data_IF_528891048914
#
_entry.id   IF_528891048914
#
_cell.length_a   1.000
_cell.length_b   1.000
_cell.length_c   1.000
_cell.angle_alpha   90.00
_cell.angle_beta   90.00
_cell.angle_gamma   90.00
#
_symmetry.space_group_name_H-M   'P 1'
#
loop_
_entity.id
_entity.type
_entity.pdbx_description
1 polymer ?
#
# COMPACT_ATOMS: atom_id res chain seq x y z
N UNK A 1 -3.16 -4.21 -10.22
CA UNK A 1 -3.86 -3.19 -9.34
C UNK A 1 -5.07 -3.63 -8.41
N UNK A 2 -5.09 -3.65 -7.69
CA UNK A 2 -6.41 -4.38 -7.08
C UNK A 2 -6.39 -3.05 -5.95
N UNK A 3 -8.01 -3.08 -5.07
CA UNK A 3 -8.11 -2.57 -3.98
C UNK A 3 -7.08 -2.72 -2.84
N UNK A 4 -7.04 -1.53 -2.01
CA UNK A 4 -5.97 -1.76 -0.80
C UNK A 4 -6.97 -2.07 0.50
N UNK A 5 -6.81 -3.59 0.53
CA UNK A 5 -6.86 -3.98 2.19
C UNK A 5 -6.23 -4.96 2.48
N UNK A 6 -6.56 -5.42 3.92
CA UNK A 6 -5.46 -6.30 4.73
C UNK A 6 -6.92 -7.30 5.03
N UNK A 7 -6.24 -8.57 3.97
CA UNK A 7 -6.67 -9.60 4.96
C UNK A 7 -6.37 -10.41 5.90
N UNK A 8 -7.38 -10.89 7.02
CA UNK A 8 -7.45 -11.04 8.72
C UNK A 8 -7.46 -12.75 8.42
N UNK A 9 -6.86 -13.14 9.51
CA UNK A 9 -6.95 -14.65 9.52
C UNK A 9 -8.15 -15.53 9.78
N UNK A 10 -8.96 -14.52 10.51
CA UNK A 10 -10.16 -14.60 11.36
C UNK A 10 -10.99 -13.47 11.72
N UNK A 11 -12.51 -13.76 11.97
CA UNK A 11 -13.39 -12.71 12.06
C UNK A 11 -12.92 -11.48 13.74
N UNK A 12 -12.46 -12.13 14.68
CA UNK A 12 -11.42 -11.69 16.03
C UNK A 12 -10.69 -10.44 15.69
N UNK A 13 -9.90 -10.79 14.54
CA UNK A 13 -8.55 -10.35 13.92
C UNK A 13 -9.21 -8.91 13.28
N UNK A 14 -9.95 -9.47 12.20
CA UNK A 14 -10.87 -8.01 11.64
C UNK A 14 -11.54 -7.30 12.14
N UNK A 15 -12.64 -7.90 13.15
CA UNK A 15 -12.85 -6.56 13.90
C UNK A 15 -12.34 -6.20 14.76
N UNK A 16 -10.82 -6.03 15.11
CA UNK A 16 -10.25 -5.41 15.61
C UNK A 16 -9.41 -4.53 14.69
N UNK A 17 -9.15 -4.76 13.88
CA UNK A 17 -8.57 -3.69 12.51
C UNK A 17 -7.56 -3.64 12.43
N UNK A 18 -6.70 -4.30 13.61
CA UNK A 18 -5.24 -3.83 13.50
C UNK A 18 -4.30 -5.14 12.56
N UNK A 19 -3.90 -4.72 11.72
CA UNK A 19 -3.09 -5.34 10.96
C UNK A 19 -1.63 -5.91 11.45
N UNK A 20 -0.81 -5.50 12.26
CA UNK A 20 0.23 -5.75 12.84
C UNK A 20 -0.30 -6.87 13.98
N UNK A 21 -1.37 -6.91 14.35
CA UNK A 21 -1.69 -8.54 15.40
C UNK A 21 -1.99 -9.25 14.91
N UNK A 22 -2.31 -9.37 13.36
CA UNK A 22 -2.32 -10.67 12.66
C UNK A 22 -1.24 -11.65 12.27
N UNK A 23 -2.12 -12.87 12.26
CA UNK A 23 -1.06 -14.24 12.50
C UNK A 23 0.04 -14.46 10.99
N UNK A 24 -1.00 -13.61 9.89
CA UNK A 24 -0.92 -13.21 8.35
C UNK A 24 0.14 -12.02 8.39
N UNK A 25 0.69 -11.62 9.49
CA UNK A 25 1.53 -10.25 9.14
C UNK A 25 3.10 -10.12 9.96
N UNK A 26 3.75 -9.95 9.12
CA UNK A 26 5.12 -9.69 9.87
C UNK A 26 5.65 -8.25 8.47
N UNK A 27 6.37 -7.46 9.96
CA UNK A 27 6.80 -6.46 9.40
C UNK A 27 8.10 -6.44 9.34
N UNK A 28 8.16 -5.26 8.11
CA UNK A 28 9.68 -5.62 7.14
C UNK A 28 10.63 -3.93 8.32
N UNK A 29 9.51 -3.24 9.21
CA UNK A 29 10.36 -1.99 9.65
C UNK A 29 11.69 -2.24 10.76
N UNK A 30 12.16 -0.99 10.49
CA UNK A 30 13.04 -1.58 11.56
C UNK A 30 14.59 -1.48 11.11
N UNK A 31 15.70 -1.75 11.53
CA UNK A 31 17.06 -1.64 11.14
C UNK A 31 17.30 -2.18 9.85
N UNK A 32 17.75 -2.25 8.63
CA UNK A 32 18.54 -2.40 7.43
C UNK A 32 20.06 -2.43 7.25
N UNK A 33 20.53 -3.44 7.16
CA UNK A 33 22.03 -3.04 6.50
C UNK A 33 21.99 -2.30 5.29
N UNK A 34 22.63 -1.02 5.30
CA UNK A 34 22.66 -0.19 4.69
C UNK A 34 24.02 0.32 3.56
N UNK A 35 24.34 0.57 2.32
CA UNK A 35 25.02 1.11 1.82
C UNK A 35 24.97 1.96 0.98
N UNK A 36 25.41 3.24 0.86
CA UNK A 36 24.94 4.71 -0.18
C UNK A 36 26.12 4.62 -0.57
N UNK A 37 25.96 5.08 -2.36
CA UNK A 37 27.04 5.85 -2.73
C UNK A 37 26.54 7.07 -3.73
N UNK A 38 27.45 7.98 -3.96
CA UNK A 38 27.22 8.88 -4.21
C UNK A 38 27.23 8.54 -5.91
N UNK A 39 27.55 8.15 -6.46
CA UNK A 39 27.61 7.82 -8.13
C UNK A 39 26.97 6.52 -8.25
N UNK A 40 26.08 6.45 -9.24
CA UNK A 40 25.54 4.92 -9.81
C UNK A 40 26.81 4.08 -9.93
N UNK A 41 27.66 4.26 -10.80
CA UNK A 41 28.80 3.54 -11.29
C UNK A 41 29.12 2.82 -9.88
N UNK A 42 29.54 3.07 -8.49
CA UNK A 42 30.19 2.91 -7.25
C UNK A 42 29.52 2.03 -6.75
N UNK A 43 28.04 1.61 -7.29
CA UNK A 43 26.93 0.65 -6.05
C UNK A 43 27.50 -0.62 -6.09
N UNK A 44 27.55 -1.34 -5.23
CA UNK A 44 27.30 -2.98 -5.13
C UNK A 44 26.70 -3.76 -5.88
N UNK A 45 27.52 -4.58 -7.57
CA UNK A 45 26.62 -5.10 -7.79
C UNK A 45 26.22 -6.55 -7.34
N UNK A 46 27.13 -6.69 -6.78
CA UNK A 46 26.50 -8.70 -6.02
C UNK A 46 26.04 -8.38 -4.58
N UNK A 47 25.89 -7.30 -4.29
CA UNK A 47 24.92 -7.10 -2.97
C UNK A 47 23.98 -7.75 -2.29
N UNK A 48 23.13 -8.45 -3.35
CA UNK A 48 22.06 -9.22 -2.98
C UNK A 48 22.71 -10.59 -3.04
N UNK A 49 23.50 -11.02 -3.32
CA UNK A 49 24.10 -12.73 -2.87
C UNK A 49 24.23 -12.84 -1.19
N UNK A 50 23.38 -14.35 -0.86
CA UNK A 50 23.30 -14.41 0.38
C UNK A 50 24.34 -14.95 1.07
N UNK A 51 25.74 -14.79 0.46
CA UNK A 51 27.04 -14.55 1.13
C UNK A 51 27.63 -13.71 0.82
N UNK A 52 26.82 -12.76 0.93
CA UNK A 52 28.12 -11.42 0.50
C UNK A 52 28.18 -10.33 2.53
N UNK A 53 29.06 -10.06 2.11
CA UNK A 53 29.62 -9.98 3.74
C UNK A 53 29.23 -8.27 3.83
N UNK A 54 28.32 -7.68 4.51
CA UNK A 54 27.49 -6.46 4.95
C UNK A 54 28.31 -6.22 6.03
N UNK A 55 29.12 -7.14 6.60
CA UNK A 55 29.08 -6.36 8.49
C UNK A 55 29.71 -5.07 8.33
N UNK A 56 30.10 -4.45 7.07
CA UNK A 56 30.89 -3.31 7.44
C UNK A 56 29.76 -1.81 6.67
N UNK A 57 28.15 -2.33 6.60
CA UNK A 57 27.43 -1.32 6.21
C UNK A 57 26.96 -1.05 7.29
N UNK A 58 26.67 0.24 7.28
CA UNK A 58 25.94 1.18 8.48
C UNK A 58 24.51 0.17 8.07
N UNK A 59 23.66 1.08 9.85
CA UNK A 59 22.33 0.45 9.68
C UNK A 59 20.93 1.64 9.67
N UNK A 60 19.99 1.33 8.58
CA UNK A 60 19.56 2.61 8.71
C UNK A 60 18.12 2.00 8.96
N UNK A 61 17.23 2.94 9.61
CA UNK A 61 15.64 2.30 10.04
C UNK A 61 15.06 3.07 8.44
N UNK A 62 13.87 1.88 8.78
CA UNK A 62 12.97 2.09 7.73
C UNK A 62 11.50 1.87 8.67
N UNK A 63 10.29 2.58 8.14
CA UNK A 63 10.72 3.61 7.30
C UNK A 63 11.85 5.43 7.53
N UNK A 64 12.65 5.21 6.48
CA UNK A 64 13.40 6.05 7.12
C UNK A 64 13.89 6.85 5.48
N UNK A 65 14.04 8.47 5.27
CA UNK A 65 14.63 9.17 3.84
C UNK A 65 16.39 9.33 4.11
N UNK A 66 17.32 9.29 3.49
CA UNK A 66 18.83 9.19 3.25
C UNK A 66 18.59 10.89 3.58
N UNK A 67 18.18 11.42 3.53
CA UNK A 67 19.17 12.47 3.95
C UNK A 67 19.02 13.13 4.78
N UNK A 68 18.19 13.23 5.75
CA UNK A 68 17.45 13.17 7.32
C UNK A 68 18.40 12.08 8.03
N UNK A 69 19.01 11.21 7.61
CA UNK A 69 20.13 10.24 8.03
C UNK A 69 21.05 10.70 8.12
N UNK A 70 21.91 11.77 7.00
CA UNK A 70 23.22 12.16 6.72
C UNK A 70 23.66 11.37 5.57
N UNK A 71 23.22 10.78 4.71
CA UNK A 71 23.56 10.33 3.18
C UNK A 71 23.00 11.29 2.34
N UNK A 72 24.13 12.12 1.67
CA UNK A 72 23.28 13.04 0.26
C UNK A 72 22.87 14.19 0.92
N UNK A 73 22.15 15.66 0.15
CA UNK A 73 22.07 16.33 0.58
C UNK A 73 20.40 16.82 0.60
N UNK A 74 19.71 17.56 1.23
CA UNK A 74 17.77 17.59 1.19
C UNK A 74 17.89 18.86 0.07
N UNK A 75 17.39 18.73 -0.98
CA UNK A 75 16.97 19.66 -1.99
C UNK A 75 15.81 19.53 -2.15
N UNK A 76 15.35 21.01 -2.03
CA UNK A 76 14.03 21.99 -2.18
C UNK A 76 14.21 22.27 -3.77
N UNK A 77 13.34 22.29 -4.59
CA UNK A 77 12.67 22.48 -5.46
C UNK A 77 11.28 22.81 -5.76
N UNK A 78 10.65 24.18 -6.15
CA UNK A 78 9.99 24.71 -6.62
C UNK A 78 9.49 25.07 -7.72
N UNK A 79 10.40 24.59 -8.61
CA UNK A 79 9.61 24.74 -10.17
C UNK A 79 10.90 24.34 -10.72
N UNK A 80 10.62 23.22 -11.62
CA UNK A 80 11.62 22.51 -12.10
C UNK A 80 12.28 20.83 -11.69
N UNK A 81 12.53 20.53 -12.49
CA UNK A 81 13.73 18.85 -11.76
C UNK A 81 14.64 19.52 -10.77
N UNK A 82 14.69 18.56 -10.11
CA UNK A 82 16.28 18.23 -8.75
C UNK A 82 17.45 18.72 -9.58
N UNK A 83 17.46 18.56 -10.68
CA UNK A 83 18.89 18.69 -11.50
C UNK A 83 18.70 19.45 -12.45
N UNK A 84 17.76 20.74 -12.31
CA UNK A 84 17.68 22.01 -13.11
C UNK A 84 19.42 22.21 -12.61
N UNK A 85 19.92 23.05 -13.77
CA UNK A 85 21.46 23.56 -13.79
C UNK A 85 22.25 22.91 -13.98
N UNK A 86 22.03 21.60 -13.99
CA UNK A 86 23.19 20.37 -13.99
C UNK A 86 22.94 19.50 -15.22
N UNK A 87 21.82 19.14 -15.43
CA UNK A 87 21.52 18.48 -17.06
C UNK A 87 20.21 19.15 -17.45
N UNK A 88 20.57 18.93 -18.52
CA UNK A 88 19.45 19.74 -19.63
C UNK A 88 18.76 18.16 -19.54
N UNK A 89 17.42 19.19 -19.50
CA UNK A 89 16.31 17.99 -19.86
C UNK A 89 16.23 17.40 -20.93
N UNK A 90 15.82 15.67 -20.71
CA UNK A 90 15.75 14.60 -22.12
C UNK A 90 15.30 13.67 -21.76
N UNK A 91 14.01 13.50 -21.58
CA UNK A 91 13.04 12.49 -20.77
C UNK A 91 13.09 11.15 -21.85
N UNK A 92 13.97 9.99 -21.79
CA UNK A 92 13.81 9.36 -20.39
C UNK A 92 14.88 9.56 -19.56
N UNK A 93 15.82 10.01 -20.03
CA UNK A 93 17.16 10.05 -19.44
C UNK A 93 17.01 11.23 -18.88
N UNK A 94 18.06 10.49 -17.37
CA UNK A 94 18.32 11.23 -16.13
C UNK A 94 19.63 11.57 -16.02
N UNK A 95 20.50 12.38 -14.79
CA UNK A 95 21.71 12.44 -15.02
C UNK A 95 22.15 11.42 -13.98
N UNK A 96 23.58 10.66 -14.66
CA UNK A 96 24.55 9.68 -13.98
C UNK A 96 24.90 10.57 -12.97
N UNK A 97 25.53 11.98 -13.14
CA UNK A 97 26.15 12.45 -12.18
C UNK A 97 24.95 12.99 -10.65
N UNK A 98 25.68 12.91 -9.38
CA UNK A 98 24.74 12.99 -8.47
C UNK A 98 23.71 11.72 -8.20
N UNK A 99 23.10 10.84 -9.03
CA UNK A 99 22.27 10.04 -8.90
C UNK A 99 23.21 8.86 -7.45
N UNK A 100 22.13 9.20 -6.60
CA UNK A 100 23.08 8.53 -5.73
C UNK A 100 22.35 7.14 -5.32
N UNK A 101 23.18 6.29 -5.05
CA UNK A 101 22.78 4.69 -4.96
C UNK A 101 22.12 4.41 -3.48
N UNK A 102 20.99 3.96 -2.93
CA UNK A 102 21.05 3.16 -1.67
C UNK A 102 20.84 1.73 -2.05
N UNK A 103 21.96 0.66 -1.22
CA UNK A 103 21.52 -0.82 -1.43
C UNK A 103 21.25 -0.91 0.34
N UNK A 104 19.98 -2.01 -0.05
CA UNK A 104 19.35 -2.30 1.82
C UNK A 104 19.36 -3.67 1.67
N UNK A 105 19.94 -4.55 3.04
CA UNK A 105 19.75 -5.88 2.43
C UNK A 105 19.12 -6.09 4.31
N UNK A 106 18.39 -7.38 4.50
CA UNK A 106 17.73 -7.71 5.79
C UNK A 106 17.86 -9.01 5.74
N UNK A 107 18.40 -9.77 6.72
CA UNK A 107 17.46 -11.26 7.58
C UNK A 107 16.82 -11.32 7.77
N UNK A 108 15.64 -12.36 7.34
CA UNK A 108 14.16 -12.28 8.07
C UNK A 108 14.27 -14.17 8.00
N UNK A 109 13.32 -14.08 9.41
CA UNK A 109 12.83 -15.70 9.29
C UNK A 109 11.26 -16.19 9.61
N UNK A 110 11.04 -16.52 8.84
CA UNK A 110 9.61 -16.80 8.05
C UNK A 110 9.17 -17.43 9.41
N UNK A 111 7.25 -17.25 9.93
CA UNK A 111 6.75 -17.94 11.03
C UNK A 111 6.86 -19.68 10.28
N UNK A 112 6.71 -20.45 10.96
CA UNK A 112 6.61 -21.83 10.68
C UNK A 112 5.07 -22.44 9.83
N UNK A 113 4.20 -21.83 10.37
CA UNK A 113 2.70 -21.71 10.22
C UNK A 113 2.51 -20.68 8.64
N UNK A 114 3.65 -20.29 7.97
CA UNK A 114 3.34 -19.55 6.74
C UNK A 114 3.49 -20.95 5.61
N UNK A 115 4.25 -21.68 5.98
CA UNK A 115 4.15 -23.15 5.28
C UNK A 115 3.26 -23.23 3.93
N UNK A 116 3.41 -23.23 2.88
CA UNK A 116 2.58 -23.48 2.03
C UNK A 116 1.50 -22.57 1.92
N UNK A 117 1.28 -21.21 2.31
CA UNK A 117 0.68 -19.97 2.06
C UNK A 117 1.54 -19.13 1.16
N UNK A 118 0.74 -18.56 0.39
CA UNK A 118 1.30 -17.47 -0.75
C UNK A 118 2.10 -16.32 0.02
N UNK A 119 3.15 -15.57 -0.05
CA UNK A 119 3.12 -14.81 1.02
C UNK A 119 3.93 -13.47 -0.48
N UNK A 120 3.50 -12.59 0.12
CA UNK A 120 3.54 -11.07 -0.51
C UNK A 120 4.43 -10.11 0.48
N UNK A 121 5.35 -9.27 -0.53
CA UNK A 121 5.79 -8.30 0.14
C UNK A 121 5.01 -6.65 -0.61
N UNK A 122 5.17 -6.03 0.58
CA UNK A 122 4.57 -4.54 0.19
C UNK A 122 5.60 -3.54 1.05
N UNK A 123 5.90 -2.42 -0.04
CA UNK A 123 6.50 -1.44 0.30
C UNK A 123 5.31 -0.44 0.27
N UNK A 124 5.56 0.21 0.70
CA UNK A 124 4.83 1.34 1.20
C UNK A 124 4.86 2.64 0.20
N UNK A 125 5.94 3.27 0.28
CA UNK A 125 6.78 4.21 -0.61
C UNK A 125 8.34 4.12 -0.82
N UNK A 126 8.78 3.76 -1.59
CA UNK A 126 9.86 3.75 -2.18
C UNK A 126 10.66 4.98 -3.34
N UNK A 127 11.31 5.64 -2.95
CA UNK A 127 11.71 7.31 -4.01
C UNK A 127 12.71 6.88 -4.54
N UNK A 128 13.03 6.67 -5.42
CA UNK A 128 12.29 7.52 -6.94
C UNK A 128 11.85 5.52 -7.01
N UNK A 129 12.61 4.57 -7.28
CA UNK A 129 12.38 3.22 -7.80
C UNK A 129 12.76 2.00 -7.11
N UNK A 130 12.70 0.99 -7.28
CA UNK A 130 13.12 0.21 -6.25
C UNK A 130 13.48 -1.16 -7.05
N UNK A 131 14.71 -1.91 -7.27
CA UNK A 131 15.02 -3.31 -8.02
C UNK A 131 15.03 -4.15 -6.66
N UNK A 132 14.39 -5.09 -6.64
CA UNK A 132 14.01 -6.32 -5.59
C UNK A 132 14.74 -7.74 -5.85
N UNK A 133 15.43 -7.81 -4.52
CA UNK A 133 16.17 -9.37 -4.67
C UNK A 133 15.41 -10.23 -3.03
N UNK A 134 15.56 -11.34 -3.64
CA UNK A 134 15.02 -12.33 -2.63
C UNK A 134 16.06 -13.44 -2.53
N UNK A 135 16.92 -14.39 -1.71
CA UNK A 135 17.37 -14.97 -1.93
C UNK A 135 18.87 -15.26 -3.28
N UNK A 136 19.55 -14.06 -3.51
CA UNK A 136 19.78 -13.97 -4.90
C UNK A 136 19.50 -13.98 -5.88
N UNK A 137 18.19 -13.86 -5.69
CA UNK A 137 16.81 -14.21 -6.79
C UNK A 137 16.37 -12.50 -7.53
N UNK A 138 16.78 -12.53 -8.48
CA UNK A 138 15.75 -11.05 -9.10
C UNK A 138 14.26 -11.17 -9.23
N UNK A 139 13.60 -10.50 -8.48
CA UNK A 139 12.29 -10.40 -8.26
C UNK A 139 11.56 -9.67 -9.51
N UNK A 140 12.02 -8.20 -8.67
CA UNK A 140 11.08 -7.51 -10.12
C UNK A 140 11.27 -5.76 -10.07
N UNK A 141 11.29 -4.93 -10.17
CA UNK A 141 11.28 -3.57 -10.28
C UNK A 141 9.95 -2.52 -10.29
N UNK A 142 10.06 -1.51 -9.44
CA UNK A 142 8.86 -0.32 -9.40
C UNK A 142 9.51 0.75 -9.76
N UNK A 143 8.45 1.21 -9.61
CA UNK A 143 8.76 3.25 -9.92
C UNK A 143 7.59 3.30 -9.31
N UNK A 144 7.25 4.92 -8.87
CA UNK A 144 5.92 5.84 -8.55
C UNK A 144 5.96 5.57 -7.10
N UNK A 145 6.91 6.58 -6.73
CA UNK A 145 7.56 6.88 -5.79
C UNK A 145 6.79 6.97 -4.34
N UNK A 146 5.00 7.41 -4.35
CA UNK A 146 4.17 7.64 -3.44
C UNK A 146 3.30 6.58 -3.38
N UNK A 147 3.29 6.01 -4.32
CA UNK A 147 2.59 4.28 -4.07
C UNK A 147 3.04 3.38 -3.72
N UNK A 148 2.15 2.32 -3.31
CA UNK A 148 2.89 0.92 -2.89
C UNK A 148 3.31 0.03 -3.84
N UNK A 149 4.29 -0.61 -3.30
CA UNK A 149 5.05 -1.59 -4.47
C UNK A 149 4.64 -2.96 -3.91
N UNK A 150 4.04 -3.98 -4.69
CA UNK A 150 3.83 -5.01 -4.36
C UNK A 150 4.11 -6.38 -4.48
N UNK A 151 4.98 -7.30 -4.46
CA UNK A 151 5.50 -8.56 -4.83
C UNK A 151 5.05 -9.86 -4.32
N UNK A 152 4.82 -10.60 -5.19
CA UNK A 152 4.49 -12.09 -4.66
C UNK A 152 5.67 -12.61 -4.76
N UNK A 153 6.16 -12.89 -3.42
CA UNK A 153 7.78 -13.59 -2.90
C UNK A 153 7.75 -15.22 -2.66
N UNK A 154 6.16 -15.72 -2.86
CA UNK A 154 5.92 -17.22 -2.86
C UNK A 154 7.09 -18.20 -3.05
N UNK A 155 7.43 -17.70 -4.89
CA UNK A 155 8.41 -19.02 -4.99
C UNK A 155 10.19 -18.15 -4.89
N UNK A 156 10.38 -17.54 -3.88
CA UNK A 156 11.66 -16.74 -3.84
C UNK A 156 11.97 -17.63 -2.22
N UNK A 157 11.03 -17.33 -1.60
CA UNK A 157 11.26 -17.90 0.32
C UNK A 157 11.61 -19.40 0.26
N UNK A 158 12.33 -19.11 1.27
CA UNK A 158 12.31 -20.45 1.77
C UNK A 158 11.64 -21.01 3.50
N UNK A 159 11.73 -22.01 3.83
CA UNK A 159 11.53 -21.78 5.58
C UNK A 159 12.38 -21.50 6.82
N UNK A 160 12.50 -20.93 7.06
CA UNK A 160 13.48 -20.11 8.05
C UNK A 160 14.57 -19.33 7.91
N UNK A 161 15.79 -19.21 7.61
CA UNK A 161 16.44 -17.79 7.10
C UNK A 161 16.44 -17.32 5.64
N UNK A 162 15.87 -16.39 5.63
CA UNK A 162 15.83 -15.50 4.29
C UNK A 162 16.75 -14.15 4.16
N UNK A 163 17.22 -13.86 2.53
CA UNK A 163 17.82 -12.67 2.70
C UNK A 163 16.73 -11.90 1.98
N UNK A 164 16.19 -10.54 2.23
CA UNK A 164 15.76 -9.78 1.02
C UNK A 164 16.60 -8.15 0.92
N UNK A 165 16.89 -8.30 -0.36
CA UNK A 165 17.57 -7.25 -0.67
C UNK A 165 16.99 -6.09 -1.56
N UNK A 166 17.33 -4.58 -1.52
CA UNK A 166 16.69 -3.93 -2.62
C UNK A 166 18.13 -2.54 -2.96
N UNK A 167 17.82 -2.31 -4.13
CA UNK A 167 18.48 -1.28 -4.78
C UNK A 167 17.70 0.12 -4.62
N UNK A 168 17.94 1.17 -4.78
CA UNK A 168 16.73 2.30 -4.63
C UNK A 168 18.22 3.43 -5.87
N UNK A 169 17.86 3.95 -6.77
CA UNK A 169 18.09 5.25 -7.21
C UNK A 169 17.59 6.60 -7.01
N UNK A 170 18.32 7.48 -6.99
CA UNK A 170 17.89 8.76 -6.43
C UNK A 170 17.03 9.47 -7.41
N UNK A 171 17.21 9.03 -8.57
CA UNK A 171 16.27 9.80 -9.90
C UNK A 171 16.20 8.73 -10.94
N UNK A 172 15.23 8.55 -11.40
CA UNK A 172 14.49 7.77 -12.24
C UNK A 172 14.03 8.10 -13.85
N UNK A 173 13.28 7.52 -14.50
CA UNK A 173 12.71 8.63 -15.61
C UNK A 173 11.26 9.14 -15.09
N UNK A 174 10.74 7.99 -14.15
CA UNK A 174 9.67 8.46 -13.58
C UNK A 174 9.23 9.74 -12.58
N UNK A 175 10.63 10.14 -12.01
CA UNK A 175 10.88 11.41 -11.71
C UNK A 175 10.64 12.74 -12.47
N UNK A 176 10.92 12.54 -14.34
CA UNK A 176 10.32 13.76 -14.66
C UNK A 176 8.66 13.85 -14.31
N UNK A 177 7.61 12.94 -14.21
CA UNK A 177 5.87 12.47 -14.01
C UNK A 177 5.72 13.20 -12.10
N UNK A 178 6.84 13.04 -11.28
CA UNK A 178 6.55 13.26 -9.92
C UNK A 178 7.01 14.57 -9.56
N UNK A 179 7.58 15.73 -10.64
CA UNK A 179 7.59 16.80 -10.06
C UNK A 179 6.57 17.61 -9.13
N UNK A 180 7.21 17.97 -8.28
CA UNK A 180 6.56 19.14 -6.70
C UNK A 180 7.08 19.82 -6.28
N UNK A 181 6.55 21.39 -6.28
CA UNK A 181 7.01 22.19 -5.14
C UNK A 181 6.91 21.18 -3.63
N UNK A 182 8.29 20.47 -3.59
CA UNK A 182 8.64 20.47 -2.27
C UNK A 182 10.52 20.42 -2.61
N UNK A 183 10.28 19.18 -1.12
CA UNK A 183 11.53 18.62 -1.04
C UNK A 183 12.07 17.47 -1.69
N UNK A 184 13.27 16.66 -2.33
CA UNK A 184 13.88 15.68 -2.89
C UNK A 184 14.22 15.25 -2.15
N UNK A 185 13.50 14.17 -1.20
CA UNK A 185 13.89 12.40 -0.03
C UNK A 185 13.82 10.99 -1.11
N UNK A 186 15.22 10.60 -0.82
CA UNK A 186 14.97 9.10 -1.07
C UNK A 186 14.95 8.25 -0.47
N UNK A 187 14.99 7.07 -0.52
CA UNK A 187 14.83 5.94 0.57
C UNK A 187 13.19 5.59 0.53
N UNK A 188 13.48 5.16 2.07
CA UNK A 188 11.50 4.14 1.92
C UNK A 188 10.67 5.21 2.66
N UNK A 189 9.48 5.69 2.46
CA UNK A 189 8.89 6.79 2.98
C UNK A 189 7.52 6.13 4.04
N UNK A 190 7.18 4.73 3.94
CA UNK A 190 5.90 4.24 4.79
C UNK A 190 6.63 3.29 4.96
N UNK A 191 5.61 2.27 5.92
CA UNK A 191 5.55 1.17 6.35
C UNK A 191 5.69 -0.05 5.68
N UNK A 192 6.61 -0.75 5.77
CA UNK A 192 6.91 -2.50 4.58
C UNK A 192 6.85 -3.68 5.55
N UNK A 193 6.49 -4.52 4.91
CA UNK A 193 6.09 -5.71 5.48
C UNK A 193 5.85 -6.81 4.89
N UNK A 194 5.62 -8.09 4.92
CA UNK A 194 5.52 -9.47 4.55
C UNK A 194 3.60 -9.45 4.69
N UNK A 195 3.20 -10.25 4.17
CA UNK A 195 1.79 -10.90 4.56
C UNK A 195 1.97 -12.54 3.71
N UNK A 196 0.93 -13.07 4.19
CA UNK A 196 0.45 -14.39 3.97
C UNK A 196 -1.04 -15.15 4.03
N UNK A 197 -1.21 -15.27 2.79
CA UNK A 197 -2.83 -15.63 2.33
C UNK A 197 -2.59 -17.30 2.08
N UNK A 198 -3.79 -17.94 2.29
CA UNK A 198 -4.22 -18.99 1.79
C UNK A 198 -3.56 -19.31 0.09
N UNK A 199 -3.53 -20.55 -0.66
CA UNK A 199 -3.51 -20.67 -1.99
C UNK A 199 -5.05 -20.46 -2.60
N UNK A 200 -6.48 -20.16 -1.99
CA UNK A 200 -7.13 -19.51 -2.59
C UNK A 200 -7.89 -18.38 -1.67
N UNK A 201 -8.02 -17.07 -2.39
CA UNK A 201 -7.96 -15.88 -1.94
C UNK A 201 -8.51 -14.86 -2.52
N UNK A 202 -9.73 -13.99 -2.19
CA UNK A 202 -10.22 -13.05 -2.50
C UNK A 202 -9.14 -11.81 -3.48
N UNK A 203 -8.99 -12.03 -4.78
CA UNK A 203 -7.55 -11.65 -5.04
C UNK A 203 -7.89 -9.77 -5.66
N UNK A 204 -8.74 -9.35 -6.03
CA UNK A 204 -9.98 -7.94 -5.84
C UNK A 204 -10.95 -8.19 -5.26
N UNK A 205 -12.02 -7.24 -4.65
CA UNK A 205 -13.01 -6.51 -4.17
C UNK A 205 -13.12 -4.76 -4.66
N UNK A 206 -14.21 -4.82 -5.04
CA UNK A 206 -14.50 -4.08 -6.26
C UNK A 206 -16.29 -3.80 -5.11
N UNK A 207 -16.32 -2.40 -4.48
CA UNK A 207 -17.52 -2.37 -3.62
C UNK A 207 -17.58 -0.65 -4.32
N UNK A 208 -19.13 -0.54 -4.75
CA UNK A 208 -19.81 0.93 -4.98
C UNK A 208 -20.89 1.22 -4.85
N UNK A 209 -20.79 1.51 -3.56
CA UNK A 209 -22.44 2.57 -3.13
C UNK A 209 -23.05 3.57 -3.85
N UNK A 210 -24.11 3.32 -4.10
CA UNK A 210 -25.43 4.35 -4.78
C UNK A 210 -26.18 3.92 -3.62
N UNK A 211 -27.09 5.96 -4.30
CA UNK A 211 -28.17 5.97 -3.81
C UNK A 211 -28.99 6.19 -4.87
N UNK A 212 -30.33 5.95 -4.70
CA UNK A 212 -31.71 6.00 -5.84
C UNK A 212 -31.74 7.54 -6.55
N UNK A 213 -32.75 8.03 -7.59
CA UNK A 213 -32.84 9.23 -7.90
C UNK A 213 -33.48 10.11 -7.17
N UNK A 214 -34.16 9.53 -6.02
CA UNK A 214 -34.90 10.50 -4.77
C UNK A 214 -33.63 10.58 -3.54
N UNK A 215 -32.23 10.45 -3.75
CA UNK A 215 -31.43 9.86 -2.47
C UNK A 215 -32.05 9.12 -1.14
N UNK A 216 -33.05 8.25 -1.37
CA UNK A 216 -33.85 7.40 -0.18
C UNK A 216 -32.85 6.33 -0.11
N UNK A 217 -32.93 5.09 -0.98
CA UNK A 217 -32.76 3.63 -0.80
C UNK A 217 -31.28 3.45 -1.35
N UNK A 218 -30.48 2.62 -1.09
CA UNK A 218 -29.37 2.70 -1.40
C UNK A 218 -28.95 1.43 -2.14
N UNK A 219 -28.02 1.23 -2.89
CA UNK A 219 -27.51 0.10 -3.36
C UNK A 219 -25.95 -0.41 -3.48
N UNK A 220 -25.69 -1.41 -3.10
CA UNK A 220 -24.22 -1.77 -2.90
C UNK A 220 -23.63 -2.85 -3.72
N UNK A 221 -23.26 -2.15 -5.08
CA UNK A 221 -22.75 -3.13 -6.36
C UNK A 221 -21.07 -3.73 -5.70
N UNK A 222 -21.09 -5.14 -5.55
CA UNK A 222 -19.82 -5.85 -5.40
C UNK A 222 -19.74 -6.99 -5.90
N UNK A 223 -18.11 -6.32 -6.44
CA UNK A 223 -17.15 -7.42 -7.41
C UNK A 223 -16.43 -8.09 -6.58
N UNK A 224 -16.50 -9.54 -6.87
CA UNK A 224 -15.34 -9.85 -6.04
C UNK A 224 -14.56 -11.08 -7.11
N UNK A 225 -13.23 -10.79 -7.13
CA UNK A 225 -12.39 -11.63 -7.78
C UNK A 225 -11.96 -12.73 -7.36
N UNK A 226 -11.70 -13.91 -7.30
CA UNK A 226 -11.91 -14.83 -6.18
C UNK A 226 -10.60 -16.14 -7.65
N UNK A 227 -9.78 -16.28 -6.71
CA UNK A 227 -8.02 -16.95 -7.40
C UNK A 227 -8.66 -18.31 -5.82
N UNK A 228 -8.77 -19.23 -7.05
CA UNK A 228 -9.75 -20.89 -6.70
C UNK A 228 -11.13 -20.91 -6.36
N UNK A 229 -12.00 -21.26 -5.67
CA UNK A 229 -13.22 -21.68 -5.67
C UNK A 229 -13.01 -21.85 -4.18
N UNK A 230 -14.64 -21.65 -3.66
CA UNK A 230 -15.15 -20.86 -2.12
C UNK A 230 -16.54 -19.77 -2.28
N UNK A 231 -16.83 -20.29 -1.31
CA UNK A 231 -18.14 -19.60 -0.54
C UNK A 231 -17.36 -17.90 0.04
N UNK A 232 -17.68 -17.03 -0.92
CA UNK A 232 -17.60 -15.62 -0.28
C UNK A 232 -18.92 -15.10 0.68
N UNK A 233 -19.08 -15.01 1.99
CA UNK A 233 -20.29 -14.64 2.36
C UNK A 233 -20.15 -13.14 2.78
N UNK A 234 -20.66 -12.34 2.42
CA UNK A 234 -20.60 -11.36 2.49
C UNK A 234 -21.91 -10.75 3.91
N UNK A 235 -21.27 -9.61 4.91
CA UNK A 235 -22.36 -9.31 5.57
C UNK A 235 -22.27 -7.94 5.61
N UNK A 236 -23.31 -6.76 5.69
CA UNK A 236 -23.37 -5.40 6.06
C UNK A 236 -23.90 -5.27 7.42
N UNK A 237 -23.03 -4.76 7.68
CA UNK A 237 -23.35 -4.08 9.46
C UNK A 237 -23.62 -2.83 9.34
N UNK A 238 -24.31 -2.34 9.98
CA UNK A 238 -24.35 -0.65 10.93
C UNK A 238 -23.39 -0.14 11.88
N UNK A 239 -23.35 1.24 12.19
CA UNK A 239 -22.87 1.11 12.89
C UNK A 239 -22.80 0.97 14.75
N UNK A 240 -24.00 0.57 14.75
CA UNK A 240 -23.88 -0.10 16.06
C UNK A 240 -23.36 -2.12 15.71
N UNK A 241 -23.55 -2.24 14.60
CA UNK A 241 -22.75 -3.60 14.43
C UNK A 241 -24.09 -4.79 13.85
N UNK A 242 -25.09 -4.49 14.07
CA UNK A 242 -26.68 -4.94 13.40
C UNK A 242 -26.38 -5.05 11.92
N UNK A 243 -26.41 -6.42 11.69
CA UNK A 243 -26.41 -6.62 10.20
C UNK A 243 -27.62 -6.46 9.39
N UNK A 244 -28.07 -5.62 8.15
CA UNK A 244 -28.73 -5.25 7.56
C UNK A 244 -28.81 -5.47 5.97
N UNK A 245 -27.78 -6.07 5.86
CA UNK A 245 -27.75 -6.92 4.26
C UNK A 245 -26.58 -8.21 4.08
N UNK A 246 -27.08 -9.06 3.45
CA UNK A 246 -26.22 -10.41 3.79
C UNK A 246 -26.50 -10.86 2.05
N UNK A 247 -24.98 -11.78 1.68
CA UNK A 247 -25.33 -12.40 0.58
C UNK A 247 -24.16 -13.67 0.47
N UNK A 248 -24.65 -14.92 -0.29
CA UNK A 248 -23.57 -15.70 -0.28
C UNK A 248 -22.56 -15.85 -1.87
N UNK A 249 -22.10 -15.65 -2.10
CA UNK A 249 -21.40 -15.85 -3.35
C UNK A 249 -20.51 -17.18 -3.65
N UNK A 250 -21.04 -17.61 -4.69
CA UNK A 250 -20.34 -19.51 -4.58
C UNK A 250 -19.84 -19.84 -5.86
N UNK A 251 -18.64 -19.61 -6.24
CA UNK A 251 -17.94 -20.35 -7.12
C UNK A 251 -16.24 -20.23 -7.40
N UNK A 252 -15.76 -19.75 -8.44
CA UNK A 252 -14.30 -19.39 -8.58
C UNK A 252 -14.18 -17.39 -9.64
N UNK A 253 -13.11 -17.31 -9.70
CA UNK A 253 -13.17 -16.12 -10.42
C UNK A 253 -14.08 -15.21 -10.26
N UNK A 254 -14.95 -14.17 -11.30
CA UNK A 254 -15.36 -13.10 -10.91
C UNK A 254 -16.76 -13.41 -10.80
N UNK A 255 -17.54 -12.88 -9.71
CA UNK A 255 -18.12 -13.43 -9.07
C UNK A 255 -19.07 -11.64 -8.68
N UNK A 256 -20.39 -11.72 -9.00
CA UNK A 256 -21.14 -10.45 -8.75
C UNK A 256 -22.30 -10.27 -7.91
N UNK A 257 -22.57 -9.15 -6.71
CA UNK A 257 -23.65 -9.12 -6.03
C UNK A 257 -24.56 -7.86 -6.45
N UNK A 258 -25.71 -7.23 -6.02
CA UNK A 258 -26.47 -6.13 -5.45
C UNK A 258 -26.70 -6.31 -3.86
N UNK A 259 -26.44 -5.74 -2.87
CA UNK A 259 -27.24 -5.48 -1.62
C UNK A 259 -27.99 -4.56 -1.72
N UNK A 260 -29.48 -4.59 -1.54
CA UNK A 260 -30.16 -3.07 -1.29
C UNK A 260 -30.45 -2.78 0.17
N UNK A 261 -30.12 -1.49 0.57
CA UNK A 261 -30.71 -1.09 2.14
C UNK A 261 -31.52 -0.23 2.03
N UNK A 262 -32.65 -0.44 2.49
CA UNK A 262 -33.41 0.60 3.30
C UNK A 262 -33.58 1.79 3.62
N UNK A 263 -33.38 3.06 3.15
CA UNK A 263 -33.70 4.11 3.64
C UNK A 263 -32.05 4.27 4.79
N UNK A 264 -30.83 4.04 4.36
CA UNK A 264 -29.30 3.88 4.87
C UNK A 264 -28.94 5.02 5.64
N UNK A 265 -28.08 5.48 6.79
CA UNK A 265 -27.74 6.34 7.03
C UNK A 265 -26.79 7.26 5.74
N UNK A 266 -26.78 8.14 5.39
CA UNK A 266 -25.92 8.67 3.83
C UNK A 266 -24.85 8.92 4.40
N UNK A 267 -23.83 8.85 4.01
CA UNK A 267 -22.32 9.66 4.32
C UNK A 267 -22.71 11.24 3.76
N UNK A 268 -22.37 12.33 4.51
CA UNK A 268 -21.94 13.31 4.09
C UNK A 268 -20.15 13.34 4.75
N UNK A 269 -19.87 14.70 4.33
CA UNK A 269 -18.25 15.44 5.32
C UNK A 269 -18.88 15.94 6.63
N UNK A 270 -20.10 16.61 6.93
CA UNK A 270 -20.38 16.67 7.92
C UNK A 270 -21.07 16.06 9.10
N UNK A 271 -21.89 14.80 8.66
CA UNK A 271 -22.02 13.14 9.45
C UNK A 271 -21.71 12.09 8.06
N UNK A 272 -20.27 11.40 8.76
CA UNK A 272 -19.36 10.51 8.30
C UNK A 272 -20.32 8.95 8.50
N UNK A 273 -21.50 8.70 7.91
CA UNK A 273 -21.83 7.35 8.78
C UNK A 273 -21.01 6.40 7.42
N UNK A 274 -20.53 5.57 8.31
CA UNK A 274 -19.99 4.27 7.94
C UNK A 274 -20.55 2.87 8.19
N UNK A 275 -20.99 2.39 6.89
CA UNK A 275 -21.13 0.95 7.06
C UNK A 275 -20.21 -0.02 6.70
N UNK A 276 -20.18 -1.50 7.91
CA UNK A 276 -18.47 -2.41 7.70
C UNK A 276 -19.23 -3.37 6.83
N UNK A 277 -18.92 -3.68 5.49
CA UNK A 277 -18.52 -4.75 5.15
C UNK A 277 -17.68 -5.37 5.14
N UNK A 278 -18.29 -7.05 5.36
CA UNK A 278 -17.36 -8.00 6.19
C UNK A 278 -17.30 -8.77 4.87
N UNK A 279 -16.56 -9.13 4.33
CA UNK A 279 -16.70 -10.52 3.49
C UNK A 279 -15.52 -11.39 3.93
N UNK A 280 -16.34 -12.87 3.87
CA UNK A 280 -15.53 -14.08 4.40
C UNK A 280 -15.62 -15.09 3.65
N UNK A 281 -14.21 -15.26 3.14
CA UNK A 281 -13.71 -16.50 2.31
C UNK A 281 -14.05 -17.53 3.23
N UNK A 282 -14.99 -18.55 2.44
CA UNK A 282 -15.04 -19.69 3.01
C UNK A 282 -14.75 -20.90 2.01
N UNK A 283 -13.95 -22.56 3.15
CA UNK A 283 -13.80 -23.63 2.10
C UNK A 283 -14.78 -24.50 2.71
N UNK A 284 -15.64 -25.21 2.38
CA UNK A 284 -16.74 -25.62 3.13
C UNK A 284 -17.16 -24.89 4.23
N UNK A 285 -17.03 -25.34 5.84
CA UNK A 285 -17.26 -24.75 6.38
C UNK A 285 -15.81 -24.12 7.44
N UNK A 286 -14.83 -23.69 6.91
CA UNK A 286 -13.48 -23.60 7.16
C UNK A 286 -13.29 -21.79 6.78
N UNK A 287 -13.46 -21.16 7.74
CA UNK A 287 -12.68 -19.78 7.23
C UNK A 287 -11.38 -19.70 6.72
N UNK A 288 -11.31 -19.23 6.01
CA UNK A 288 -10.13 -19.24 5.23
C UNK A 288 -9.54 -17.47 4.78
N UNK A 289 -10.40 -16.50 4.90
CA UNK A 289 -9.89 -14.84 5.38
C UNK A 289 -10.81 -14.02 5.62
N UNK A 290 -10.82 -13.35 6.21
CA UNK A 290 -12.19 -12.06 6.26
C UNK A 290 -11.18 -10.92 6.11
N UNK A 291 -12.06 -10.16 5.44
CA UNK A 291 -11.94 -8.72 4.74
C UNK A 291 -12.88 -7.67 5.12
N UNK A 292 -12.88 -6.74 6.25
CA UNK A 292 -13.30 -5.77 6.54
C UNK A 292 -13.09 -4.57 5.58
N UNK A 293 -14.53 -3.48 4.75
CA UNK A 293 -14.22 -2.59 4.20
C UNK A 293 -15.23 -1.76 4.63
N UNK A 294 -14.90 -0.36 5.21
CA UNK A 294 -15.62 0.73 5.13
C UNK A 294 -16.57 0.99 4.10
N UNK A 295 -17.99 1.55 4.16
CA UNK A 295 -18.97 1.71 2.81
C UNK A 295 -19.62 2.96 3.93
N UNK A 296 -19.46 4.16 2.87
CA UNK A 296 -20.35 4.91 2.87
C UNK A 296 -21.49 4.95 1.84
N UNK A 297 -22.77 5.71 2.01
CA UNK A 297 -23.83 5.37 0.98
C UNK A 297 -24.07 6.92 0.54
N UNK A 298 -23.64 7.15 -0.56
CA UNK A 298 -23.51 8.68 -1.27
C UNK A 298 -23.58 8.65 -2.75
N UNK A 299 -24.58 9.66 -3.59
CA UNK A 299 -24.52 9.71 -4.35
C UNK A 299 -23.74 11.26 -4.60
N UNK A 300 -22.25 10.89 -5.90
CA UNK A 300 -22.06 12.36 -6.05
C UNK A 300 -21.81 12.47 -7.87
N UNK A 301 -22.90 13.68 -8.19
CA UNK A 301 -23.56 13.83 -9.37
C UNK A 301 -22.31 15.41 -9.55
N UNK A 302 -22.65 15.55 -11.26
CA UNK A 302 -22.11 16.87 -11.84
C UNK A 302 -23.62 17.10 -12.59
N UNK A 303 -24.23 18.80 -12.01
CA UNK A 303 -25.36 18.91 -12.64
C UNK A 303 -25.52 20.45 -12.48
N UNK A 304 -25.66 20.88 -13.64
CA UNK A 304 -25.77 22.12 -13.67
C UNK A 304 -24.88 23.10 -13.48
N UNK A 305 -23.32 22.26 -13.62
CA UNK A 305 -21.86 22.96 -13.38
C UNK A 305 -21.65 22.96 -11.90
N UNK A 306 -22.46 22.29 -11.06
CA UNK A 306 -22.04 21.98 -10.11
C UNK A 306 -21.73 20.88 -9.36
N UNK A 307 -21.14 20.37 -8.42
CA UNK A 307 -20.92 18.83 -7.79
C UNK A 307 -21.95 18.81 -7.00
N UNK A 308 -22.74 17.58 -6.51
CA UNK A 308 -23.65 17.45 -5.92
C UNK A 308 -23.15 16.57 -5.16
N UNK A 309 -23.36 16.09 -3.41
CA UNK A 309 -23.42 14.96 -2.34
C UNK A 309 -24.97 14.84 -2.21
N UNK A 310 -25.34 13.45 -2.57
CA UNK A 310 -26.82 13.53 -2.11
C UNK A 310 -27.97 14.05 -2.58
N UNK A 311 -27.57 14.95 -4.07
CA UNK A 311 -28.44 16.51 -4.54
C UNK A 311 -28.39 17.67 -3.96
N UNK A 312 -27.02 17.38 -3.22
CA UNK A 312 -26.92 18.88 -2.48
C UNK A 312 -25.65 19.35 -3.32
N UNK A 313 -25.45 21.02 -3.40
CA UNK A 313 -24.57 21.72 -3.97
C UNK A 313 -23.24 21.41 -2.76
N UNK A 314 -22.57 21.49 -3.44
CA UNK A 314 -21.37 21.59 -1.97
C UNK A 314 -20.12 22.32 -2.45
N UNK A 315 -19.48 23.19 -1.63
CA UNK A 315 -18.59 24.28 -1.64
C UNK A 315 -17.49 23.41 -0.79
N UNK A 316 -15.90 23.28 -1.98
CA UNK A 316 -15.02 22.43 -1.30
C UNK A 316 -14.24 24.12 -0.43
N UNK A 317 -13.84 23.93 0.84
CA UNK A 317 -12.88 24.50 1.34
C UNK A 317 -11.99 23.99 2.02
N UNK A 318 -11.01 24.74 1.33
CA UNK A 318 -9.28 23.84 1.37
C UNK A 318 -8.24 24.69 1.07
N UNK A 319 -7.49 24.08 1.58
CA UNK A 319 -5.62 24.95 1.46
C UNK A 319 -5.14 23.79 1.21
N UNK A 320 -3.79 23.84 0.55
CA UNK A 320 -2.77 23.13 -0.24
C UNK A 320 -1.69 23.07 1.53
N UNK A 321 -1.56 21.63 1.21
CA UNK A 321 -0.64 21.44 2.21
C UNK A 321 0.22 20.16 1.95
N UNK A 322 1.63 19.94 2.44
CA UNK A 322 2.44 19.04 2.29
C UNK A 322 2.48 18.54 4.05
N UNK A 323 2.27 17.26 3.88
CA UNK A 323 2.47 16.35 5.21
C UNK A 323 4.29 16.34 5.77
N UNK A 324 4.84 16.98 6.49
CA UNK A 324 6.15 17.42 6.84
C UNK A 324 6.12 17.59 8.15
N UNK A 325 7.29 16.34 8.80
CA UNK A 325 7.66 16.30 10.22
C UNK A 325 9.42 16.75 9.69
N UNK A 326 9.20 17.78 10.96
CA UNK A 326 10.53 18.37 10.67
C UNK A 326 12.06 17.52 11.24
N UNK A 327 11.61 16.30 11.78
CA UNK A 327 13.09 15.04 11.93
C UNK A 327 12.89 13.99 11.45
N UNK A 328 11.46 13.52 10.69
CA UNK A 328 11.62 12.41 9.76
C UNK A 328 10.99 12.97 8.39
N UNK A 329 11.20 14.58 7.85
CA UNK A 329 10.69 15.03 6.53
C UNK A 329 9.36 14.12 6.08
N UNK A 330 8.98 13.54 5.46
CA UNK A 330 7.71 13.24 4.79
C UNK A 330 7.51 11.87 5.57
N UNK A 331 8.31 11.02 5.97
CA UNK A 331 8.05 9.56 7.28
C UNK A 331 7.12 10.52 8.16
N UNK A 332 5.81 10.57 8.68
CA UNK A 332 5.19 11.01 9.80
C UNK A 332 4.61 10.26 10.69
N UNK A 333 4.20 9.54 11.78
CA UNK A 333 3.86 8.99 12.23
C UNK A 333 2.37 9.73 12.37
N UNK A 334 1.73 8.62 12.69
CA UNK A 334 -0.27 8.68 12.90
C UNK A 334 -0.43 10.08 14.26
N UNK A 335 0.78 9.76 15.06
CA UNK A 335 0.64 10.53 16.38
C UNK A 335 1.08 12.04 15.77
N UNK A 336 1.58 12.19 15.12
CA UNK A 336 2.39 13.80 14.96
C UNK A 336 1.43 14.43 13.98
N UNK A 337 0.60 13.81 13.05
CA UNK A 337 -0.67 13.84 12.16
C UNK A 337 -1.78 14.24 13.13
N UNK A 338 -1.99 14.08 14.19
CA UNK A 338 -2.99 13.86 15.34
C UNK A 338 -2.64 15.90 16.08
N UNK A 339 -1.39 15.93 16.05
CA UNK A 339 -1.26 17.20 16.72
C UNK A 339 -1.54 18.43 16.28
#
# INVERSE_FOLDING_TARGET
MHTNYFAYASADEAKAGIKENSTNFMTLNGPWKFNWVRHADARPTDFYQTNFNDKGWDDLQVPGVWELNGYGDPIYVNVGYAWRSQFKNNPPLVPTENNHVGSYRKEIILPADWKGKEIFAHFGSVTSNMYLWVNGRYVGYSEDSKLEAEFNLTNYLKPGKNVIAFQVFRWCDGSYLEDQDFFRYSGVGRDCYLYARDKKYIQDIRITPDLDSQYKDGTLNIAVDLKGSGTVALDLTDVQGNSVATADLKGSGKLNTILSVSNPAKWTAETPNLYTLTATLKNGNNVVEVIPVKVGFRKIELKGGQILVNGQPVLFKGADRHEMDPDGGYVVSLERMLQ
#
